data_IF_308097218191
#
_entry.id   IF_308097218191
#
_cell.length_a   1.000
_cell.length_b   1.000
_cell.length_c   1.000
_cell.angle_alpha   90.00
_cell.angle_beta   90.00
_cell.angle_gamma   90.00
#
_symmetry.space_group_name_H-M   'P 1'
#
loop_
_entity.id
_entity.type
_entity.pdbx_description
1 polymer ?
#
# COMPACT_ATOMS: atom_id res chain seq x y z
N UNK A 1 -26.59 31.91 -68.14
CA UNK A 1 -27.73 30.94 -67.48
C UNK A 1 -27.68 29.58 -67.07
N UNK A 2 -27.71 30.23 -65.24
CA UNK A 2 -28.30 30.00 -64.16
C UNK A 2 -26.81 28.69 -63.81
N UNK A 3 -26.33 28.98 -62.82
CA UNK A 3 -26.83 28.42 -61.42
C UNK A 3 -26.62 26.55 -61.11
N UNK A 4 -26.13 25.68 -60.52
CA UNK A 4 -26.31 25.49 -58.87
C UNK A 4 -25.39 24.82 -58.32
N UNK A 5 -24.70 25.37 -57.19
CA UNK A 5 -23.87 24.88 -56.42
C UNK A 5 -23.98 25.10 -55.30
N UNK A 6 -24.48 24.28 -54.20
CA UNK A 6 -24.91 24.80 -53.04
C UNK A 6 -23.74 25.17 -51.84
N UNK A 7 -24.42 26.16 -51.39
CA UNK A 7 -22.96 27.42 -50.30
C UNK A 7 -22.89 26.20 -49.22
N UNK A 8 -21.63 26.21 -48.54
CA UNK A 8 -20.81 25.78 -47.67
C UNK A 8 -21.95 26.78 -46.56
N UNK A 9 -22.06 25.72 -45.21
CA UNK A 9 -23.13 26.66 -44.21
C UNK A 9 -21.75 27.21 -43.41
N UNK A 10 -21.79 28.36 -43.16
CA UNK A 10 -20.90 29.19 -42.27
C UNK A 10 -21.13 28.98 -41.08
N UNK A 11 -20.27 27.99 -40.07
CA UNK A 11 -20.36 27.77 -38.70
C UNK A 11 -21.09 28.69 -37.39
N UNK A 12 -22.26 28.63 -36.98
CA UNK A 12 -22.55 29.57 -36.25
C UNK A 12 -21.44 29.54 -35.09
N UNK A 13 -21.50 30.46 -34.72
CA UNK A 13 -20.82 30.67 -33.65
C UNK A 13 -21.46 30.98 -31.89
N UNK A 14 -21.93 30.34 -31.27
CA UNK A 14 -22.89 30.64 -30.31
C UNK A 14 -22.00 31.96 -29.52
N UNK A 15 -22.35 32.88 -29.82
CA UNK A 15 -22.05 34.16 -28.74
C UNK A 15 -23.01 34.33 -28.02
N UNK A 16 -22.31 33.64 -26.24
CA UNK A 16 -22.42 33.83 -25.34
C UNK A 16 -23.31 35.45 -24.69
N UNK A 17 -24.45 35.63 -24.55
CA UNK A 17 -25.26 36.79 -24.50
C UNK A 17 -23.97 37.34 -22.74
N UNK A 18 -23.86 38.60 -23.05
CA UNK A 18 -23.08 39.24 -22.11
C UNK A 18 -23.49 39.30 -20.94
N UNK A 19 -24.88 39.09 -20.47
CA UNK A 19 -25.55 38.89 -19.38
C UNK A 19 -25.60 37.66 -18.42
N UNK A 20 -25.00 36.61 -19.27
CA UNK A 20 -24.60 35.41 -18.59
C UNK A 20 -23.23 35.37 -18.09
N UNK A 21 -22.34 35.86 -18.92
CA UNK A 21 -20.97 36.29 -18.62
C UNK A 21 -20.88 37.01 -17.20
N UNK A 22 -21.58 37.66 -17.03
CA UNK A 22 -22.05 38.55 -16.03
C UNK A 22 -22.09 37.85 -14.37
N UNK A 23 -23.17 36.76 -14.85
CA UNK A 23 -24.51 36.07 -13.92
C UNK A 23 -22.64 35.31 -13.76
N UNK A 24 -22.15 34.64 -14.63
CA UNK A 24 -21.05 33.64 -13.89
C UNK A 24 -20.20 34.17 -12.99
N UNK A 25 -19.82 35.89 -13.85
CA UNK A 25 -18.64 36.30 -12.89
C UNK A 25 -19.01 36.83 -11.29
N UNK A 26 -20.17 37.23 -11.41
CA UNK A 26 -21.15 37.32 -10.28
C UNK A 26 -20.68 36.20 -9.13
N UNK A 27 -21.41 34.88 -9.80
CA UNK A 27 -21.24 33.71 -9.02
C UNK A 27 -20.23 33.21 -8.94
N UNK A 28 -19.11 33.01 -9.34
CA UNK A 28 -17.54 32.52 -9.05
C UNK A 28 -17.16 34.31 -7.97
N UNK A 29 -17.68 35.41 -7.66
CA UNK A 29 -17.18 35.99 -6.92
C UNK A 29 -18.20 35.90 -5.77
N UNK A 30 -19.23 35.48 -6.06
CA UNK A 30 -19.87 34.66 -4.59
C UNK A 30 -19.46 33.74 -4.57
N UNK A 31 -18.56 32.54 -5.24
CA UNK A 31 -17.85 31.82 -4.43
C UNK A 31 -16.72 31.75 -3.93
N UNK A 32 -15.85 32.90 -4.03
CA UNK A 32 -14.64 33.46 -3.26
C UNK A 32 -14.98 33.99 -2.10
N UNK A 33 -16.38 34.78 -1.84
CA UNK A 33 -16.40 35.30 -0.87
C UNK A 33 -16.75 34.63 0.07
N UNK A 34 -17.81 33.60 0.10
CA UNK A 34 -18.14 32.53 0.77
C UNK A 34 -16.44 31.93 1.37
N UNK A 35 -16.04 31.35 0.47
CA UNK A 35 -14.57 31.01 1.10
C UNK A 35 -13.68 31.88 2.03
N UNK A 36 -14.12 33.22 1.69
CA UNK A 36 -13.07 33.92 2.65
C UNK A 36 -13.89 34.40 4.06
N UNK A 37 -15.12 33.84 4.14
CA UNK A 37 -16.41 33.64 5.40
C UNK A 37 -15.26 33.56 6.66
N UNK A 38 -14.78 34.43 7.35
CA UNK A 38 -14.00 33.97 9.27
C UNK A 38 -15.16 33.70 9.85
N UNK A 39 -15.78 32.63 10.10
CA UNK A 39 -16.42 31.83 10.76
C UNK A 39 -15.31 31.84 12.18
N UNK A 40 -15.59 33.14 13.43
CA UNK A 40 -14.87 33.41 14.56
C UNK A 40 -15.54 32.80 15.40
N UNK A 41 -15.10 31.13 14.92
CA UNK A 41 -15.63 29.99 16.42
C UNK A 41 -14.03 30.59 17.47
N UNK A 42 -14.37 31.46 18.53
CA UNK A 42 -13.41 31.60 19.35
C UNK A 42 -13.22 30.33 19.78
N UNK A 43 -12.30 29.77 19.70
CA UNK A 43 -11.28 28.78 20.11
C UNK A 43 -9.75 29.07 19.59
N UNK A 44 -8.77 29.35 20.37
CA UNK A 44 -7.48 30.05 20.25
C UNK A 44 -7.26 28.14 20.28
N UNK A 45 -7.20 27.45 19.32
CA UNK A 45 -6.45 26.28 18.98
C UNK A 45 -5.78 26.51 18.32
N UNK A 46 -4.13 26.63 19.06
CA UNK A 46 -2.60 26.24 18.10
C UNK A 46 -3.02 25.30 17.06
N UNK A 47 -3.22 25.63 15.68
CA UNK A 47 -3.14 24.35 14.83
C UNK A 47 -2.22 23.22 15.29
N UNK A 48 -2.47 22.60 16.12
CA UNK A 48 -1.26 21.45 16.58
C UNK A 48 -1.43 20.49 15.16
N UNK A 49 -0.59 20.67 13.91
CA UNK A 49 0.01 19.59 12.91
C UNK A 49 -0.64 18.23 13.65
N UNK A 50 -1.69 17.47 12.66
CA UNK A 50 -2.20 16.05 13.56
C UNK A 50 -0.69 15.35 13.45
N UNK A 51 -0.33 15.13 14.95
CA UNK A 51 0.90 14.05 14.98
C UNK A 51 0.77 13.22 14.94
N UNK A 52 2.16 12.35 14.48
CA UNK A 52 2.19 11.02 14.21
C UNK A 52 1.84 9.85 15.57
N UNK A 53 1.05 9.09 15.41
CA UNK A 53 0.62 8.63 16.77
C UNK A 53 1.89 8.09 17.43
N UNK A 54 1.96 8.22 18.81
CA UNK A 54 3.49 7.56 19.50
C UNK A 54 3.36 6.08 19.48
N UNK A 55 2.50 4.93 19.26
CA UNK A 55 2.10 4.07 19.59
C UNK A 55 2.15 3.38 17.70
N UNK A 56 2.55 4.03 17.18
CA UNK A 56 2.49 3.62 15.52
C UNK A 56 4.19 4.09 14.73
N UNK A 57 4.54 4.59 15.52
CA UNK A 57 6.32 4.97 15.37
C UNK A 57 7.33 3.95 15.18
N UNK A 58 8.02 4.33 14.37
CA UNK A 58 9.20 3.99 13.41
C UNK A 58 10.09 3.45 14.71
N UNK A 59 10.42 1.74 15.05
CA UNK A 59 11.76 2.09 16.56
C UNK A 59 12.06 0.58 15.97
N UNK A 60 12.06 -0.21 14.58
CA UNK A 60 12.47 -1.14 14.28
C UNK A 60 11.77 -2.11 13.09
N UNK A 61 12.03 -3.37 12.82
CA UNK A 61 11.18 -4.22 11.72
C UNK A 61 10.21 -4.31 12.66
N UNK A 62 9.84 -4.82 13.92
CA UNK A 62 8.64 -4.90 14.45
C UNK A 62 7.48 -3.92 13.93
N UNK A 63 7.93 -2.74 14.19
CA UNK A 63 6.90 -1.92 14.47
C UNK A 63 6.71 -1.26 13.02
N UNK A 64 7.53 -1.71 11.67
CA UNK A 64 7.23 -1.36 10.67
C UNK A 64 6.11 -1.35 9.67
N UNK A 65 5.21 -2.96 10.18
CA UNK A 65 4.24 -3.04 9.31
C UNK A 65 3.00 -2.08 10.30
N UNK A 66 2.63 -1.58 11.28
CA UNK A 66 2.08 -0.39 11.71
C UNK A 66 2.65 1.04 11.46
N UNK A 67 3.90 1.02 11.80
CA UNK A 67 4.45 2.72 10.65
C UNK A 67 3.98 2.83 9.36
N UNK A 68 4.20 2.04 8.56
CA UNK A 68 3.76 1.88 7.63
C UNK A 68 1.89 2.26 6.73
N UNK A 69 1.33 1.58 7.88
CA UNK A 69 0.18 1.63 8.16
C UNK A 69 -0.79 3.04 8.08
N UNK A 70 -0.07 3.59 9.39
CA UNK A 70 -0.24 4.23 9.88
C UNK A 70 0.11 5.97 9.21
N UNK A 71 1.50 5.50 8.27
CA UNK A 71 1.30 6.59 7.57
C UNK A 71 0.67 6.62 6.01
N UNK A 72 0.25 5.52 5.92
CA UNK A 72 -0.64 5.56 4.74
C UNK A 72 -1.88 6.69 5.00
N UNK A 73 -2.66 6.13 5.99
CA UNK A 73 -3.46 7.07 6.95
C UNK A 73 -3.49 8.49 7.12
N UNK A 74 -1.81 8.85 7.73
CA UNK A 74 -2.15 10.39 7.64
C UNK A 74 -1.53 10.88 6.35
N UNK A 75 -0.91 10.21 5.48
CA UNK A 75 -0.87 10.71 3.99
C UNK A 75 -2.30 11.07 3.37
N UNK A 76 -2.16 12.21 2.64
CA UNK A 76 -3.67 12.31 1.92
C UNK A 76 -3.25 11.72 0.71
N UNK A 77 -4.13 11.60 -0.17
CA UNK A 77 -4.21 10.32 -1.34
C UNK A 77 -3.01 10.98 -2.14
N UNK A 78 -3.70 12.44 -2.94
CA UNK A 78 -2.54 12.58 -3.70
C UNK A 78 -0.86 12.96 -3.01
N UNK A 79 -0.63 12.74 -2.10
CA UNK A 79 0.68 13.08 -1.55
C UNK A 79 1.09 11.25 -1.13
N UNK A 80 0.69 10.72 -1.27
CA UNK A 80 0.64 8.56 -0.94
C UNK A 80 1.34 8.39 -1.81
N UNK A 81 1.12 8.14 -3.06
CA UNK A 81 1.57 7.67 -4.22
C UNK A 81 2.96 8.42 -4.06
N UNK A 82 3.56 9.69 -4.37
CA UNK A 82 4.72 10.32 -4.19
C UNK A 82 5.47 9.65 -3.49
N UNK A 83 5.07 9.71 -1.95
CA UNK A 83 5.62 9.46 -0.89
C UNK A 83 6.28 7.76 -0.88
N UNK A 84 5.24 7.14 -1.20
CA UNK A 84 5.29 5.52 -0.92
C UNK A 84 5.82 4.89 -2.26
N UNK A 85 6.01 5.39 -3.70
CA UNK A 85 6.26 4.86 -5.16
C UNK A 85 7.15 5.35 -5.78
N UNK A 86 7.11 6.84 -5.26
CA UNK A 86 7.96 8.01 -6.09
C UNK A 86 7.06 8.40 -7.60
N UNK A 87 6.49 8.41 -7.53
CA UNK A 87 5.31 8.49 -8.82
C UNK A 87 5.10 10.26 -8.04
N UNK A 88 5.57 10.55 -9.01
CA UNK A 88 5.21 12.17 -9.43
C UNK A 88 3.76 12.47 -9.99
N UNK A 89 2.52 13.07 -9.49
CA UNK A 89 1.50 13.43 -10.31
C UNK A 89 1.66 14.49 -11.33
N UNK A 90 0.71 13.76 -12.23
CA UNK A 90 1.50 14.50 -13.48
C UNK A 90 0.80 16.15 -13.46
N UNK A 91 -0.46 16.70 -12.98
CA UNK A 91 -1.00 17.35 -12.14
C UNK A 91 -0.22 18.65 -10.96
N UNK A 92 0.99 18.08 -11.04
CA UNK A 92 2.11 19.01 -9.50
C UNK A 92 2.83 19.93 -10.25
N UNK A 93 2.70 21.12 -10.18
CA UNK A 93 3.84 22.00 -10.80
C UNK A 93 4.98 21.54 -9.91
N UNK A 94 6.17 22.42 -10.81
CA UNK A 94 7.40 22.06 -9.35
C UNK A 94 7.47 22.66 -7.72
N UNK A 95 6.79 23.76 -7.86
CA UNK A 95 6.70 24.26 -6.40
C UNK A 95 5.92 23.29 -5.63
N UNK A 96 4.60 22.86 -6.14
CA UNK A 96 3.71 21.82 -5.03
C UNK A 96 4.27 20.75 -5.02
N UNK A 97 5.18 20.35 -6.25
CA UNK A 97 6.54 19.35 -5.38
C UNK A 97 6.93 19.36 -4.73
N UNK A 98 7.82 20.50 -4.73
CA UNK A 98 8.97 21.07 -3.91
C UNK A 98 8.04 21.15 -1.86
N UNK A 99 6.85 21.87 -2.02
CA UNK A 99 6.02 22.03 -1.41
C UNK A 99 5.37 20.73 -0.24
N UNK A 100 4.87 19.59 -1.04
CA UNK A 100 4.46 18.56 -0.87
C UNK A 100 5.89 17.56 -0.02
N UNK A 101 6.96 17.76 -1.11
CA UNK A 101 8.03 16.65 -0.73
C UNK A 101 8.31 17.64 0.84
N UNK A 102 8.64 18.52 0.87
CA UNK A 102 9.06 19.44 2.15
C UNK A 102 7.90 18.58 3.29
N UNK A 103 6.62 18.79 3.44
CA UNK A 103 5.88 18.32 4.65
C UNK A 103 6.03 16.61 4.07
N UNK A 104 6.34 16.18 3.35
CA UNK A 104 6.31 14.62 3.64
C UNK A 104 7.62 14.22 4.07
N UNK A 105 8.75 14.77 4.10
CA UNK A 105 9.72 14.35 4.89
C UNK A 105 9.52 15.14 6.03
N UNK A 106 9.06 15.57 6.80
CA UNK A 106 8.80 16.25 7.87
C UNK A 106 7.71 15.28 8.86
N UNK A 107 6.81 15.02 7.92
CA UNK A 107 6.01 13.77 9.11
C UNK A 107 6.67 12.69 8.61
N UNK A 108 7.61 11.83 8.00
CA UNK A 108 8.35 10.85 8.07
C UNK A 108 9.69 11.18 8.94
N UNK A 109 10.17 12.65 9.52
CA UNK A 109 10.87 12.53 10.34
C UNK A 109 10.32 12.60 11.82
N UNK A 110 9.07 13.01 11.66
CA UNK A 110 8.82 13.02 13.18
C UNK A 110 7.52 11.69 13.78
N UNK A 111 7.80 11.08 12.68
CA UNK A 111 6.95 9.10 12.33
C UNK A 111 8.25 8.24 13.14
N UNK A 112 9.82 8.75 13.52
CA UNK A 112 10.37 7.88 13.64
C UNK A 112 10.56 8.38 15.52
N UNK A 113 10.73 7.11 16.61
CA UNK A 113 11.00 6.96 17.84
C UNK A 113 13.11 6.71 17.79
N UNK A 114 13.15 6.02 17.06
CA UNK A 114 14.16 5.50 17.48
C UNK A 114 15.66 6.39 16.76
N UNK A 115 16.70 6.57 17.44
CA UNK A 115 17.90 7.13 17.18
C UNK A 115 18.51 6.39 16.12
N UNK A 116 18.47 4.44 16.01
CA UNK A 116 19.31 3.74 15.21
C UNK A 116 18.41 4.20 13.74
N UNK A 117 17.13 4.44 13.82
CA UNK A 117 16.17 4.79 12.53
C UNK A 117 16.38 5.61 12.08
N UNK A 118 16.56 6.54 13.05
CA UNK A 118 16.89 8.11 12.15
C UNK A 118 18.47 8.20 11.69
N UNK A 119 19.62 7.68 12.08
CA UNK A 119 21.00 7.30 11.80
C UNK A 119 20.51 6.76 10.19
N UNK A 120 20.19 5.50 10.18
CA UNK A 120 19.83 5.11 8.50
C UNK A 120 19.61 6.48 7.39
N UNK A 121 18.98 7.56 7.90
CA UNK A 121 18.08 8.36 7.24
C UNK A 121 19.54 9.47 7.04
N UNK A 122 20.47 9.45 8.34
CA UNK A 122 21.70 10.21 8.09
C UNK A 122 22.75 10.11 6.76
N UNK A 123 22.58 8.58 6.40
CA UNK A 123 23.24 8.13 5.39
C UNK A 123 23.46 8.70 4.02
N UNK A 124 21.67 9.35 3.92
CA UNK A 124 21.07 9.71 2.57
C UNK A 124 22.01 11.34 2.67
N UNK A 125 23.02 11.17 1.24
CA UNK A 125 23.08 12.79 0.88
C UNK A 125 22.13 13.55 1.16
N UNK A 126 22.74 14.84 1.14
CA UNK A 126 21.72 16.38 1.22
C UNK A 126 20.70 16.39 0.12
N UNK A 127 21.69 15.95 -0.96
CA UNK A 127 21.26 16.64 -2.38
C UNK A 127 20.08 15.63 -3.00
N UNK A 128 19.85 14.15 -2.00
CA UNK A 128 19.19 13.13 -2.83
C UNK A 128 17.79 13.26 -1.70
N UNK A 129 18.03 13.84 -0.42
CA UNK A 129 17.38 13.57 0.60
C UNK A 129 15.73 14.10 -0.10
N UNK A 130 14.83 13.47 -0.63
CA UNK A 130 13.77 13.24 -1.22
C UNK A 130 13.05 12.26 0.13
N UNK A 131 11.47 12.55 0.17
CA UNK A 131 10.64 11.62 0.84
C UNK A 131 10.26 10.13 0.16
N UNK A 132 10.51 10.08 -1.22
CA UNK A 132 10.78 9.02 -1.44
C UNK A 132 11.60 8.22 -1.03
N UNK A 133 12.99 9.24 -1.38
CA UNK A 133 14.09 8.45 -0.94
C UNK A 133 14.24 8.07 0.78
N UNK A 134 13.67 8.47 1.13
CA UNK A 134 13.51 8.77 2.71
C UNK A 134 12.73 6.84 3.09
N UNK A 135 11.68 7.17 2.62
CA UNK A 135 10.69 6.23 2.32
C UNK A 135 11.10 4.80 1.74
N UNK A 136 12.09 4.49 0.86
CA UNK A 136 12.43 3.39 0.22
C UNK A 136 13.59 3.34 0.74
N UNK A 137 14.52 4.08 1.64
CA UNK A 137 15.54 3.57 2.31
C UNK A 137 14.88 2.80 3.34
N UNK A 138 14.05 3.66 4.47
CA UNK A 138 13.73 3.01 5.51
C UNK A 138 13.17 1.82 5.23
N UNK A 139 12.24 1.49 4.06
CA UNK A 139 11.70 0.19 3.40
C UNK A 139 12.90 -1.07 3.08
N UNK A 140 13.57 -0.56 2.49
CA UNK A 140 14.98 -1.71 2.72
C UNK A 140 15.56 -2.20 3.69
N UNK A 141 15.53 -1.68 4.74
CA UNK A 141 16.06 -1.82 5.79
C UNK A 141 15.43 -2.53 6.82
N UNK A 142 13.90 -2.04 7.06
CA UNK A 142 13.23 -2.08 8.20
C UNK A 142 11.75 -3.03 7.72
N UNK A 143 11.30 -3.43 6.68
CA UNK A 143 10.60 -4.16 5.93
C UNK A 143 11.23 -5.61 6.49
N UNK A 144 10.03 -6.21 6.66
CA UNK A 144 10.25 -7.99 7.09
C UNK A 144 10.94 -8.38 5.83
N UNK A 145 12.02 -9.27 5.94
CA UNK A 145 12.51 -9.99 4.98
C UNK A 145 12.66 -11.36 5.20
N UNK A 146 11.73 -11.66 6.43
CA UNK A 146 11.71 -13.14 7.29
C UNK A 146 10.67 -14.04 6.36
N UNK A 147 11.02 -15.49 6.40
CA UNK A 147 10.28 -16.33 5.70
C UNK A 147 8.70 -17.03 6.65
N UNK A 148 9.13 -16.36 7.96
CA UNK A 148 8.12 -16.77 8.73
C UNK A 148 7.18 -16.09 8.65
N UNK A 149 7.17 -14.26 8.60
CA UNK A 149 6.09 -13.24 7.97
C UNK A 149 5.71 -13.91 6.99
N UNK A 150 6.62 -13.54 6.00
CA UNK A 150 6.13 -14.27 4.42
C UNK A 150 4.47 -15.97 4.86
N UNK A 151 5.07 -16.84 5.36
CA UNK A 151 3.81 -17.46 5.68
C UNK A 151 3.02 -17.32 6.46
N UNK A 152 2.89 -16.23 7.44
CA UNK A 152 2.04 -15.22 8.23
C UNK A 152 0.57 -14.58 7.24
N UNK A 153 1.78 -13.81 6.41
CA UNK A 153 0.69 -13.37 5.49
C UNK A 153 0.20 -14.00 4.61
N UNK A 154 0.64 -14.65 4.19
CA UNK A 154 0.45 -15.61 2.82
C UNK A 154 -1.07 -16.49 3.45
N UNK A 155 -0.55 -17.17 4.61
CA UNK A 155 -1.58 -17.83 5.68
C UNK A 155 -3.07 -17.19 5.31
N UNK A 156 -2.44 -16.03 6.13
CA UNK A 156 -4.00 -14.79 6.23
C UNK A 156 -4.81 -14.35 4.81
N UNK A 157 -3.78 -14.40 4.21
CA UNK A 157 -4.73 -14.14 2.25
C UNK A 157 -5.17 -15.77 1.97
N UNK A 158 -4.77 -16.59 1.84
CA UNK A 158 -5.35 -17.78 1.70
C UNK A 158 -6.54 -18.30 2.26
N UNK A 159 -6.76 -18.12 3.79
CA UNK A 159 -7.53 -18.02 4.72
C UNK A 159 -8.38 -17.18 4.82
N UNK A 160 -8.39 -16.18 3.93
CA UNK A 160 -8.92 -14.65 3.94
C UNK A 160 -10.65 -15.36 3.74
N UNK A 161 -11.59 -14.74 3.99
CA UNK A 161 -12.85 -15.00 4.39
C UNK A 161 -13.55 -14.84 2.77
N UNK A 162 -14.76 -15.51 2.11
CA UNK A 162 -15.08 -15.13 1.03
C UNK A 162 -15.96 -13.79 0.61
N UNK A 163 -15.81 -13.56 -0.36
CA UNK A 163 -16.64 -11.96 -0.36
C UNK A 163 -17.89 -12.25 -0.73
N UNK A 164 -17.97 -11.11 -0.01
CA UNK A 164 -20.02 -10.78 0.81
C UNK A 164 -20.27 -10.21 -0.77
N UNK A 165 -21.71 -11.34 -0.77
CA UNK A 165 -22.91 -11.20 -1.46
C UNK A 165 -24.02 -9.42 -1.29
N UNK A 166 -23.11 -8.36 -0.47
CA UNK A 166 -23.75 -7.20 -0.17
C UNK A 166 -23.04 -6.13 -0.68
N UNK A 167 -23.31 -5.21 -0.51
CA UNK A 167 -22.34 -4.06 -1.03
C UNK A 167 -22.16 -3.17 0.37
N UNK A 168 -22.53 -2.99 1.44
CA UNK A 168 -22.28 -2.92 2.88
C UNK A 168 -21.75 -3.97 3.56
N UNK A 169 -21.31 -5.12 3.12
CA UNK A 169 -20.21 -6.13 3.82
C UNK A 169 -19.42 -6.24 3.09
N UNK A 170 -18.87 -5.92 1.63
CA UNK A 170 -18.01 -5.86 0.70
C UNK A 170 -17.01 -4.91 1.05
N UNK A 171 -17.90 -3.35 1.42
CA UNK A 171 -16.87 -2.35 1.62
C UNK A 171 -15.86 -2.86 2.78
N UNK A 172 -16.28 -2.88 4.27
CA UNK A 172 -15.32 -3.67 5.15
C UNK A 172 -14.46 -4.66 4.56
N UNK A 173 -15.09 -5.64 3.95
CA UNK A 173 -14.21 -6.87 3.49
C UNK A 173 -13.30 -6.69 2.23
N UNK A 174 -13.58 -5.42 0.85
CA UNK A 174 -12.43 -5.36 0.80
C UNK A 174 -11.06 -4.37 1.01
N UNK A 175 -11.46 -3.35 2.05
CA UNK A 175 -10.85 -2.68 3.04
C UNK A 175 -9.92 -3.53 3.88
N UNK A 176 -9.91 -4.44 4.39
CA UNK A 176 -9.46 -5.67 4.94
C UNK A 176 -8.38 -6.85 3.98
N UNK A 177 -9.05 -6.88 2.47
CA UNK A 177 -8.28 -7.42 1.65
C UNK A 177 -7.23 -6.37 1.27
N UNK A 178 -7.59 -5.25 0.29
CA UNK A 178 -6.60 -4.24 0.53
C UNK A 178 -5.40 -3.77 1.68
N UNK A 179 -6.01 -4.34 2.94
CA UNK A 179 -4.85 -4.10 3.93
C UNK A 179 -3.57 -5.47 4.00
N UNK A 180 -4.10 -6.64 3.90
CA UNK A 180 -3.61 -7.61 3.67
C UNK A 180 -2.87 -7.56 2.69
N UNK A 181 -3.40 -7.27 1.29
CA UNK A 181 -2.39 -7.11 -0.10
C UNK A 181 -1.55 -6.03 -0.28
N UNK A 182 -1.69 -5.03 0.96
CA UNK A 182 -0.64 -4.32 1.25
C UNK A 182 0.41 -4.49 1.52
N UNK A 183 0.35 -5.08 2.69
CA UNK A 183 1.70 -5.85 4.00
C UNK A 183 2.22 -6.64 3.08
N UNK A 184 1.47 -7.70 2.09
CA UNK A 184 2.31 -8.80 1.21
C UNK A 184 3.34 -7.81 -0.07
N UNK A 185 2.92 -6.34 -0.46
CA UNK A 185 3.25 -5.63 -1.28
C UNK A 185 4.89 -5.17 -0.42
N UNK A 186 4.27 -4.67 0.65
CA UNK A 186 5.63 -4.36 1.82
C UNK A 186 6.71 -4.83 1.86
N UNK A 187 6.42 -5.99 1.95
CA UNK A 187 6.95 -7.35 2.25
C UNK A 187 7.96 -7.26 0.91
N UNK A 188 9.19 -7.71 1.10
CA UNK A 188 10.22 -8.13 -0.03
C UNK A 188 9.90 -9.84 -0.74
N UNK A 189 8.62 -9.94 -1.22
CA UNK A 189 8.07 -11.40 -1.46
C UNK A 189 8.43 -11.40 -2.98
N UNK A 190 9.08 -12.51 -3.46
CA UNK A 190 8.71 -12.67 -4.67
C UNK A 190 8.00 -14.16 -5.36
N UNK A 191 7.65 -13.93 -6.19
CA UNK A 191 6.59 -15.39 -6.92
C UNK A 191 7.18 -16.56 -7.06
N UNK A 192 8.41 -17.02 -6.67
CA UNK A 192 8.87 -18.38 -5.65
C UNK A 192 7.78 -18.15 -4.20
N UNK A 193 7.81 -17.16 -3.64
CA UNK A 193 7.08 -17.13 -2.14
C UNK A 193 5.75 -17.15 -2.14
N UNK A 194 4.90 -16.89 -3.73
CA UNK A 194 3.47 -16.96 -3.50
C UNK A 194 3.25 -18.22 -3.90
N UNK A 195 3.97 -19.03 -4.92
CA UNK A 195 4.05 -20.26 -5.49
C UNK A 195 4.24 -21.54 -4.43
N UNK A 196 5.03 -21.03 -3.28
CA UNK A 196 5.73 -21.95 -2.51
C UNK A 196 4.33 -21.77 -0.93
N UNK A 197 4.09 -20.92 -0.67
CA UNK A 197 2.84 -20.60 0.13
C UNK A 197 1.41 -21.07 -0.24
N UNK A 198 1.37 -20.80 -1.60
CA UNK A 198 0.09 -21.61 -2.61
C UNK A 198 0.23 -22.84 -2.34
N UNK A 199 1.11 -23.96 -2.53
CA UNK A 199 1.26 -24.89 -2.62
C UNK A 199 0.97 -25.83 -1.81
N UNK A 200 1.75 -24.48 0.07
CA UNK A 200 1.45 -25.40 1.68
C UNK A 200 -0.12 -25.21 1.71
N UNK A 201 -0.78 -24.37 0.95
CA UNK A 201 -2.40 -23.93 1.53
C UNK A 201 -2.99 -25.20 0.50
N UNK A 202 -2.96 -25.60 -0.14
CA UNK A 202 -3.94 -26.56 -0.72
C UNK A 202 -2.93 -28.09 -0.91
N UNK A 203 -1.97 -27.90 0.47
CA UNK A 203 -1.28 -29.41 0.42
C UNK A 203 -2.93 -30.00 1.14
N UNK A 204 -3.00 -31.41 1.01
CA UNK A 204 -3.54 -32.40 1.58
C UNK A 204 -3.36 -32.67 3.03
N UNK A 205 -4.36 -33.03 3.43
CA UNK A 205 -4.33 -32.60 5.12
C UNK A 205 -3.63 -34.01 5.60
N UNK A 206 -3.00 -34.91 4.59
CA UNK A 206 -2.34 -36.04 5.56
C UNK A 206 -0.81 -35.07 6.21
N UNK A 207 -0.56 -34.00 5.21
CA UNK A 207 0.20 -32.89 5.39
C UNK A 207 0.45 -31.96 6.41
N UNK A 208 -0.23 -31.58 7.59
CA UNK A 208 -0.07 -30.93 8.37
C UNK A 208 1.05 -31.38 9.41
N UNK A 209 1.06 -32.18 9.79
CA UNK A 209 2.75 -32.52 10.31
C UNK A 209 4.06 -31.74 10.02
N UNK A 210 3.68 -32.04 8.52
CA UNK A 210 4.72 -31.62 7.76
C UNK A 210 4.76 -30.08 7.64
N UNK A 211 3.71 -29.29 7.36
CA UNK A 211 3.12 -28.12 7.42
C UNK A 211 3.89 -27.27 8.59
N UNK A 212 3.40 -28.25 9.78
CA UNK A 212 4.06 -27.56 10.94
C UNK A 212 5.34 -27.48 11.47
N UNK A 213 6.09 -28.38 10.73
CA UNK A 213 7.15 -28.83 10.76
C UNK A 213 8.10 -27.72 10.43
N UNK A 214 7.26 -27.92 8.94
CA UNK A 214 8.21 -26.76 8.08
C UNK A 214 8.38 -25.43 8.16
N UNK A 215 7.02 -24.97 8.82
CA UNK A 215 6.83 -23.53 9.36
C UNK A 215 8.21 -23.13 10.42
N UNK A 216 8.19 -24.57 11.53
CA UNK A 216 9.10 -24.04 12.22
C UNK A 216 10.57 -23.96 11.80
N UNK A 217 11.14 -24.73 11.25
CA UNK A 217 12.20 -24.88 10.03
C UNK A 217 12.13 -23.53 9.43
N UNK A 218 11.17 -22.70 9.11
CA UNK A 218 11.36 -21.31 8.88
C UNK A 218 11.86 -20.33 9.57
N UNK A 219 11.88 -20.37 10.48
CA UNK A 219 12.13 -19.37 11.82
C UNK A 219 13.67 -18.68 11.90
N UNK A 220 14.56 -19.11 11.53
CA UNK A 220 15.67 -18.62 10.91
C UNK A 220 15.62 -18.19 9.75
N UNK A 221 14.73 -18.14 8.80
CA UNK A 221 15.14 -18.09 7.30
C UNK A 221 14.99 -17.11 7.03
N UNK A 222 15.38 -16.36 6.02
CA UNK A 222 15.29 -15.10 5.56
C UNK A 222 14.12 -15.46 4.26
N UNK A 223 14.57 -16.61 3.67
CA UNK A 223 13.47 -16.75 1.95
C UNK A 223 13.05 -18.43 2.33
N UNK A 224 12.15 -18.20 1.88
CA UNK A 224 11.77 -19.51 1.15
C UNK A 224 12.12 -20.29 0.59
N UNK A 225 12.16 -21.52 0.59
CA UNK A 225 12.72 -22.55 0.00
C UNK A 225 12.32 -22.81 -1.85
N UNK A 226 13.50 -22.95 -2.61
CA UNK A 226 12.60 -22.72 -4.21
C UNK A 226 11.35 -24.04 -4.23
N UNK A 227 10.62 -24.01 -4.77
CA UNK A 227 9.01 -24.64 -5.31
C UNK A 227 9.01 -26.13 -5.64
N UNK A 228 10.39 -26.59 -6.16
CA UNK A 228 10.89 -28.05 -6.16
C UNK A 228 11.50 -28.43 -5.36
N UNK A 229 12.50 -27.62 -4.67
CA UNK A 229 12.88 -28.08 -2.94
C UNK A 229 11.85 -28.23 -2.36
N UNK A 230 10.86 -27.80 -2.04
CA UNK A 230 9.47 -27.78 -1.48
C UNK A 230 8.69 -28.73 -2.11
N UNK A 231 8.56 -29.28 -3.27
CA UNK A 231 7.22 -30.30 -3.89
C UNK A 231 8.14 -32.33 -3.44
N UNK A 232 9.80 -31.51 -3.68
CA UNK A 232 10.44 -32.64 -3.37
C UNK A 232 10.24 -33.18 -1.87
N UNK A 233 10.63 -32.11 -0.69
CA UNK A 233 10.03 -32.60 0.44
C UNK A 233 8.68 -32.95 0.93
N UNK A 234 7.79 -32.47 0.17
CA UNK A 234 6.14 -33.03 -0.10
C UNK A 234 5.86 -34.34 -0.24
N UNK A 235 7.05 -34.41 -1.61
CA UNK A 235 6.73 -36.17 -1.98
C UNK A 235 7.41 -37.10 -1.11
N UNK A 236 8.68 -36.76 -0.35
CA UNK A 236 9.31 -37.78 0.34
C UNK A 236 8.17 -38.06 1.73
N UNK A 237 8.02 -37.01 2.38
CA UNK A 237 6.94 -36.98 2.99
C UNK A 237 5.54 -38.12 3.03
N UNK A 238 4.76 -37.81 1.56
CA UNK A 238 3.67 -38.90 1.43
C UNK A 238 4.13 -39.94 1.39
N UNK A 239 5.49 -40.52 0.43
CA UNK A 239 5.91 -41.52 0.53
C UNK A 239 6.22 -42.39 1.98
N UNK A 240 6.62 -41.47 2.52
CA UNK A 240 6.99 -42.05 3.89
C UNK A 240 5.77 -42.23 4.98
N UNK A 241 4.32 -41.43 4.98
CA UNK A 241 3.03 -41.64 5.27
C UNK A 241 2.60 -42.95 4.87
N UNK A 242 2.60 -43.64 3.16
CA UNK A 242 2.35 -44.50 2.67
C UNK A 242 2.99 -45.86 3.37
N UNK A 243 3.93 -45.59 3.69
CA UNK A 243 4.89 -46.35 4.21
C UNK A 243 4.81 -47.20 5.76
N UNK A 244 3.55 -46.34 6.55
CA UNK A 244 3.48 -46.67 7.53
C UNK A 244 2.07 -47.23 7.43
N UNK A 245 1.13 -47.44 6.59
CA UNK A 245 -0.31 -48.48 6.81
C UNK A 245 -0.04 -49.05 6.26
N UNK A 246 1.06 -50.06 5.62
CA UNK A 246 0.73 -51.72 5.37
C UNK A 246 2.03 -52.15 6.23
N UNK A 247 2.17 -53.44 7.05
CA UNK A 247 1.64 -54.83 6.88
C UNK A 247 0.80 -55.66 7.62
N UNK A 248 -0.49 -55.83 7.17
CA UNK A 248 -1.44 -56.64 7.54
C UNK A 248 -2.68 -56.85 6.60
N UNK A 249 -1.89 -58.20 5.81
CA UNK A 249 -2.31 -58.76 5.35
C UNK A 249 -1.39 -59.98 4.47
N UNK A 250 -0.59 -60.82 4.65
CA UNK A 250 -0.21 -61.85 4.43
C UNK A 250 -0.93 -62.96 4.72
N UNK A 251 -1.80 -63.92 3.91
CA UNK A 251 -2.74 -65.64 4.42
C UNK A 251 -1.87 -66.12 5.17
#
# INVERSE_FOLDING_TARGET
MNDTSPPLAKGVHPTFPADQLAALTSLLSGLTAAASGTVTTTTSSSTTRPAFPKHARLDGPKTFANWTRQLRLCLADDIRSYVLDGIVPVDWTPSQRSAHNVVARELLANSIDSAEVSAVLDAIPTADLTAPKMYSTLKSRYAPDDATRTLELFSRLWSFRPMPGTVGKFDGWIMEFKAIAQEIIDTKTTINDVLATLLLAIAHPSLESFKASFTDGQRTQRALPAIDSLADRMRVQLRSNCDVVTPAQAV
#
